data_IF_744801097831
#
_entry.id   IF_744801097831
#
_cell.length_a   1.000
_cell.length_b   1.000
_cell.length_c   1.000
_cell.angle_alpha   90.00
_cell.angle_beta   90.00
_cell.angle_gamma   90.00
#
_symmetry.space_group_name_H-M   'P 1'
#
loop_
_entity.id
_entity.type
_entity.pdbx_description
1 polymer ?
#
# COMPACT_ATOMS: atom_id res chain seq x y z
N UNK A 1 -51.01 -57.96 -29.36
CA UNK A 1 -51.19 -57.76 -28.10
C UNK A 1 -49.84 -56.75 -27.47
N UNK A 2 -49.79 -55.29 -27.53
CA UNK A 2 -48.93 -54.62 -27.65
C UNK A 2 -49.59 -53.98 -26.51
N UNK A 3 -48.71 -53.69 -25.24
CA UNK A 3 -48.96 -52.55 -23.86
C UNK A 3 -47.48 -51.61 -24.55
N UNK A 4 -48.55 -50.60 -24.22
CA UNK A 4 -47.41 -49.36 -24.01
C UNK A 4 -47.43 -48.68 -23.04
N UNK A 5 -45.76 -48.77 -22.17
CA UNK A 5 -45.73 -48.05 -21.28
C UNK A 5 -45.32 -46.42 -21.53
N UNK A 6 -46.20 -45.82 -21.16
CA UNK A 6 -46.15 -44.33 -20.77
C UNK A 6 -45.25 -43.99 -19.42
N UNK A 7 -44.02 -42.97 -20.01
CA UNK A 7 -43.33 -42.61 -19.09
C UNK A 7 -43.94 -41.03 -18.76
N UNK A 8 -44.20 -40.62 -17.43
CA UNK A 8 -44.62 -39.33 -16.68
C UNK A 8 -43.15 -38.94 -16.95
N UNK A 9 -42.86 -38.03 -17.44
CA UNK A 9 -42.06 -37.08 -17.38
C UNK A 9 -42.59 -36.15 -15.89
N UNK A 10 -42.16 -36.31 -14.66
CA UNK A 10 -42.07 -34.89 -13.47
C UNK A 10 -40.77 -33.79 -14.20
N UNK A 11 -41.42 -32.35 -14.28
CA UNK A 11 -40.88 -31.87 -14.27
C UNK A 11 -40.25 -31.20 -13.00
N UNK A 12 -39.31 -31.17 -12.62
CA UNK A 12 -38.97 -30.50 -11.17
C UNK A 12 -39.16 -29.14 -10.92
N UNK A 13 -39.58 -28.10 -10.65
CA UNK A 13 -39.68 -26.56 -10.62
C UNK A 13 -38.14 -26.34 -9.62
N UNK A 14 -37.30 -26.09 -10.47
CA UNK A 14 -36.25 -25.88 -9.78
C UNK A 14 -36.82 -24.13 -8.81
N UNK A 15 -37.03 -23.97 -8.27
CA UNK A 15 -37.20 -22.40 -7.11
C UNK A 15 -35.80 -22.28 -6.70
N UNK A 16 -35.58 -21.11 -8.16
CA UNK A 16 -34.47 -20.33 -7.85
C UNK A 16 -34.62 -19.60 -6.34
N UNK A 17 -33.73 -20.32 -5.32
CA UNK A 17 -33.43 -19.52 -4.35
C UNK A 17 -32.23 -18.48 -4.51
N UNK A 18 -32.47 -17.67 -5.10
CA UNK A 18 -31.98 -16.23 -5.13
C UNK A 18 -31.68 -15.42 -3.54
N UNK A 19 -30.59 -16.69 -2.78
CA UNK A 19 -29.68 -15.64 -1.23
C UNK A 19 -29.43 -14.86 -1.59
N UNK A 20 -30.02 -13.38 -1.75
CA UNK A 20 -29.13 -11.90 -1.66
C UNK A 20 -28.56 -12.22 -0.71
N UNK A 21 -27.01 -12.62 -0.85
CA UNK A 21 -25.74 -12.53 0.04
C UNK A 21 -26.17 -10.80 0.74
N UNK A 22 -26.57 -10.61 1.95
CA UNK A 22 -26.19 -9.10 2.24
C UNK A 22 -24.69 -9.33 2.90
N UNK A 23 -23.68 -8.66 1.95
CA UNK A 23 -22.53 -8.55 2.18
C UNK A 23 -22.33 -7.72 3.68
N UNK A 24 -22.30 -8.22 4.81
CA UNK A 24 -22.27 -7.63 6.14
C UNK A 24 -20.47 -7.43 6.25
N UNK A 25 -20.94 -5.79 6.03
CA UNK A 25 -19.27 -5.58 6.65
C UNK A 25 -18.46 -6.21 7.63
N UNK A 26 -17.54 -6.99 7.34
CA UNK A 26 -16.62 -7.27 8.38
C UNK A 26 -16.24 -6.45 9.70
N UNK A 27 -16.79 -6.61 10.98
CA UNK A 27 -16.85 -5.82 11.85
C UNK A 27 -15.33 -5.51 12.74
N UNK A 28 -14.73 -4.71 12.89
CA UNK A 28 -13.28 -4.30 13.82
C UNK A 28 -12.99 -5.39 14.48
N UNK A 29 -11.91 -5.66 13.88
CA UNK A 29 -11.44 -6.75 15.07
C UNK A 29 -10.92 -6.33 16.18
N UNK A 30 -11.22 -6.54 17.59
CA UNK A 30 -11.00 -5.93 19.03
C UNK A 30 -9.28 -6.92 19.09
N UNK A 31 -8.76 -5.58 19.53
CA UNK A 31 -7.45 -5.69 20.02
C UNK A 31 -7.43 -6.34 21.56
N UNK A 32 -6.61 -7.18 21.57
CA UNK A 32 -6.58 -7.84 22.89
C UNK A 32 -5.91 -6.94 23.93
N UNK A 33 -6.23 -7.35 25.13
CA UNK A 33 -5.58 -6.65 26.31
C UNK A 33 -4.34 -6.64 26.37
N UNK A 34 -3.84 -8.39 26.27
CA UNK A 34 -2.30 -8.70 26.65
C UNK A 34 -1.78 -7.64 25.54
N UNK A 35 -2.27 -7.40 24.27
CA UNK A 35 -1.22 -7.07 23.36
C UNK A 35 -1.12 -5.36 23.37
N UNK A 36 -2.05 -4.86 24.13
CA UNK A 36 -1.61 -3.41 24.17
C UNK A 36 -0.62 -3.49 25.25
N UNK A 37 -0.22 -4.22 25.82
CA UNK A 37 1.17 -4.23 26.93
C UNK A 37 2.43 -3.96 26.59
N UNK A 38 3.12 -4.10 25.25
CA UNK A 38 3.88 -4.11 24.96
C UNK A 38 4.57 -2.73 24.91
N UNK A 39 5.07 -2.01 25.85
CA UNK A 39 5.91 -0.63 26.16
C UNK A 39 6.56 -0.95 24.69
N UNK A 40 6.60 0.14 24.21
CA UNK A 40 7.67 -0.21 22.84
C UNK A 40 8.58 1.63 22.94
N UNK A 41 9.89 1.43 22.44
CA UNK A 41 9.77 3.49 21.87
C UNK A 41 9.04 4.03 20.79
N UNK A 42 7.77 3.15 20.60
CA UNK A 42 6.44 4.27 19.55
C UNK A 42 5.48 4.79 20.60
N UNK A 43 5.25 4.50 21.79
CA UNK A 43 4.39 4.48 22.32
C UNK A 43 4.43 5.74 22.84
N UNK A 44 3.20 6.77 22.00
CA UNK A 44 3.40 8.68 22.39
C UNK A 44 4.10 9.39 20.69
N UNK A 45 4.45 8.27 20.21
CA UNK A 45 5.06 8.94 18.90
C UNK A 45 4.27 9.66 18.03
N UNK A 46 4.55 10.81 17.46
CA UNK A 46 3.62 11.24 16.33
C UNK A 46 3.90 10.75 15.30
N UNK A 47 3.07 9.87 13.95
CA UNK A 47 3.56 9.55 13.36
C UNK A 47 2.44 9.60 12.12
N UNK A 48 2.95 10.37 10.74
CA UNK A 48 2.15 11.04 10.00
C UNK A 48 1.99 9.85 8.38
N UNK A 49 0.95 9.36 7.97
CA UNK A 49 0.61 8.17 7.42
C UNK A 49 0.27 8.98 6.11
N UNK A 50 1.38 8.76 4.94
CA UNK A 50 0.53 9.34 3.62
C UNK A 50 0.79 8.15 2.51
N UNK A 51 -0.43 8.29 1.61
CA UNK A 51 -0.75 6.87 1.17
C UNK A 51 -2.23 7.06 0.51
N UNK A 52 -2.47 6.21 -0.19
CA UNK A 52 -3.72 6.18 -1.29
C UNK A 52 -5.05 5.46 -0.47
N UNK A 53 -5.58 4.83 -1.01
CA UNK A 53 -7.25 4.58 -0.59
C UNK A 53 -6.54 3.38 0.73
N UNK A 54 -6.10 2.92 0.72
CA UNK A 54 -5.26 1.64 1.72
C UNK A 54 -4.91 2.96 3.42
N UNK A 55 -4.85 3.90 2.99
CA UNK A 55 -4.76 4.96 3.98
C UNK A 55 -5.34 5.68 4.37
N UNK A 56 -6.73 6.13 3.60
CA UNK A 56 -7.48 7.63 3.47
C UNK A 56 -8.66 6.51 4.53
N UNK A 57 -8.43 8.23 5.51
CA UNK A 57 -9.63 8.32 6.72
C UNK A 57 -11.08 7.59 6.41
N UNK A 58 -11.44 8.31 4.97
CA UNK A 58 -12.49 7.76 4.83
C UNK A 58 -13.20 6.50 5.07
N UNK A 59 -11.70 5.50 5.11
CA UNK A 59 -12.48 3.91 5.60
C UNK A 59 -12.36 3.27 4.03
N UNK A 60 -12.04 3.17 2.67
CA UNK A 60 -11.92 2.85 1.74
C UNK A 60 -12.52 1.19 1.95
N UNK A 61 -13.27 0.59 2.04
CA UNK A 61 -13.76 -0.84 1.90
C UNK A 61 -13.34 -1.31 3.18
N UNK A 62 -13.32 -0.69 4.51
CA UNK A 62 -12.90 -1.42 5.67
C UNK A 62 -13.78 -0.39 6.69
N UNK A 63 -14.39 -0.84 8.02
CA UNK A 63 -14.58 -0.46 9.09
C UNK A 63 -13.55 0.26 10.15
N UNK A 64 -12.39 0.03 9.72
CA UNK A 64 -11.39 -0.28 10.33
C UNK A 64 -9.86 0.10 9.96
N UNK A 65 -8.97 1.23 9.36
CA UNK A 65 -8.07 1.06 8.78
C UNK A 65 -7.27 0.90 9.85
N UNK A 66 -5.47 0.00 8.99
CA UNK A 66 -4.39 -0.52 9.49
C UNK A 66 -4.03 0.43 10.71
N UNK A 67 -3.79 1.45 10.27
CA UNK A 67 -3.23 2.90 10.93
C UNK A 67 -4.29 2.87 12.38
N UNK A 68 -5.45 2.76 12.40
CA UNK A 68 -6.15 3.05 13.78
C UNK A 68 -5.62 2.06 14.63
N UNK A 69 -5.55 0.75 13.98
CA UNK A 69 -5.22 -0.48 14.75
C UNK A 69 -3.99 -0.27 15.31
N UNK A 70 -2.77 0.51 14.57
CA UNK A 70 -1.39 0.66 15.14
C UNK A 70 -1.57 1.82 16.21
N UNK A 71 -2.44 2.91 16.27
CA UNK A 71 -2.32 3.92 17.05
C UNK A 71 -2.84 2.99 18.50
N UNK A 72 -4.07 1.89 18.16
CA UNK A 72 -4.02 0.88 19.81
C UNK A 72 -3.52 -0.23 19.80
N UNK A 73 -2.30 -0.66 19.04
CA UNK A 73 -1.39 -1.55 19.14
C UNK A 73 0.36 -0.86 19.79
N UNK A 74 0.56 0.36 19.55
CA UNK A 74 1.81 0.51 19.58
C UNK A 74 1.73 1.88 20.20
N UNK A 75 0.11 2.48 20.58
CA UNK A 75 0.29 3.68 21.57
C UNK A 75 0.50 5.34 20.57
N UNK A 76 0.55 5.06 19.26
CA UNK A 76 1.10 6.15 18.10
C UNK A 76 -0.16 6.80 18.64
N UNK A 77 0.08 8.36 18.02
CA UNK A 77 -0.54 9.09 17.93
C UNK A 77 -0.27 9.57 15.86
N UNK A 78 -1.67 9.22 15.31
CA UNK A 78 -1.52 9.25 13.89
C UNK A 78 -2.20 10.81 13.57
N UNK A 79 -1.14 10.88 12.31
CA UNK A 79 -1.59 12.13 11.62
C UNK A 79 -1.98 11.57 10.02
N UNK A 80 -2.94 11.34 9.33
CA UNK A 80 -3.51 10.77 8.41
C UNK A 80 -3.43 12.02 6.90
N UNK A 81 -2.64 11.71 5.91
CA UNK A 81 -2.63 12.58 5.13
C UNK A 81 -3.14 11.55 3.62
N UNK A 82 -3.21 9.99 3.70
CA UNK A 82 -3.57 9.29 2.57
C UNK A 82 -5.10 9.68 1.69
N UNK A 83 -5.31 9.61 0.81
CA UNK A 83 -6.14 10.16 -0.48
C UNK A 83 -6.25 9.00 -1.13
N UNK A 84 -7.52 8.54 -1.19
CA UNK A 84 -8.09 7.42 -2.07
C UNK A 84 -7.92 8.05 -3.51
N UNK A 85 -7.24 7.13 -4.33
CA UNK A 85 -6.61 6.45 -5.66
C UNK A 85 -5.26 7.89 -6.07
N UNK A 86 -4.82 8.48 -4.83
CA UNK A 86 -3.65 8.93 -5.20
C UNK A 86 -2.27 8.00 -5.59
N UNK A 87 -1.35 8.47 -6.64
CA UNK A 87 -0.65 8.23 -6.92
C UNK A 87 0.66 8.80 -6.43
N UNK A 88 2.47 8.87 -6.65
CA UNK A 88 3.09 9.12 -6.43
C UNK A 88 3.48 10.46 -6.24
N UNK A 89 2.83 10.92 -7.32
CA UNK A 89 2.60 12.60 -7.46
C UNK A 89 2.21 13.21 -6.46
N UNK A 90 0.89 12.41 -5.94
CA UNK A 90 -0.23 12.78 -4.92
C UNK A 90 0.40 12.66 -3.18
N UNK A 91 1.55 12.12 -3.38
CA UNK A 91 2.11 11.41 -2.06
C UNK A 91 3.06 12.67 -2.22
N UNK A 92 3.95 13.19 -2.66
CA UNK A 92 4.66 14.33 -2.84
C UNK A 92 3.55 15.54 -2.36
N UNK A 93 2.72 16.16 -3.03
CA UNK A 93 1.24 17.00 -2.27
C UNK A 93 1.06 16.49 -0.75
N UNK A 94 1.23 15.57 -0.28
CA UNK A 94 0.59 14.98 0.80
C UNK A 94 1.61 15.71 1.32
N UNK A 95 3.13 15.34 1.50
CA UNK A 95 4.49 15.55 1.95
C UNK A 95 4.79 16.61 2.31
N UNK A 96 3.99 17.58 0.69
CA UNK A 96 4.27 19.46 1.36
C UNK A 96 3.28 19.91 2.34
N UNK A 97 1.75 19.16 2.43
CA UNK A 97 0.98 19.45 3.48
C UNK A 97 1.44 19.34 4.48
N UNK A 98 2.20 18.19 4.83
CA UNK A 98 2.63 17.52 6.11
C UNK A 98 3.66 18.83 6.43
N UNK A 99 4.28 19.12 5.86
CA UNK A 99 5.23 20.39 6.15
C UNK A 99 4.76 21.45 6.31
N UNK A 100 3.86 21.41 6.30
CA UNK A 100 3.32 23.09 6.22
C UNK A 100 2.03 23.22 7.75
N UNK A 101 1.78 22.11 7.79
CA UNK A 101 1.04 21.70 8.97
C UNK A 101 1.98 21.20 10.06
N UNK A 102 2.51 20.72 10.24
CA UNK A 102 3.62 19.55 11.01
C UNK A 102 4.70 20.15 10.95
N UNK A 103 5.75 21.24 10.82
CA UNK A 103 7.14 21.36 10.20
C UNK A 103 7.98 21.09 11.21
N UNK A 104 7.82 20.73 12.62
CA UNK A 104 8.77 19.93 13.28
C UNK A 104 8.37 19.22 14.66
N UNK A 105 7.14 18.79 15.14
CA UNK A 105 6.62 18.25 15.72
C UNK A 105 6.07 16.81 15.62
N UNK A 106 6.69 16.07 14.33
CA UNK A 106 6.58 14.85 14.16
C UNK A 106 7.65 13.60 13.93
N UNK A 107 7.49 12.41 14.47
CA UNK A 107 8.76 11.64 14.65
C UNK A 107 8.73 10.91 13.96
N UNK A 108 7.97 10.28 12.96
CA UNK A 108 7.96 9.12 11.77
C UNK A 108 6.92 9.51 11.31
N UNK A 109 7.19 9.22 9.34
CA UNK A 109 6.53 9.00 8.56
C UNK A 109 6.37 7.82 7.94
N UNK A 110 5.44 7.17 7.32
CA UNK A 110 5.03 5.97 7.17
C UNK A 110 4.40 6.31 6.06
N UNK A 111 4.78 5.53 4.86
CA UNK A 111 4.27 5.79 2.93
C UNK A 111 3.73 4.57 2.57
N UNK A 112 2.37 4.39 2.53
CA UNK A 112 1.97 3.31 1.82
C UNK A 112 1.74 3.57 0.10
N UNK A 113 1.61 3.48 -0.77
CA UNK A 113 1.16 3.91 -2.11
C UNK A 113 1.91 2.86 -3.14
N UNK A 114 1.91 2.96 -4.46
CA UNK A 114 1.87 2.65 -6.10
C UNK A 114 1.47 1.23 -6.56
N UNK A 115 0.31 0.63 -5.64
CA UNK A 115 -0.91 0.27 -6.49
C UNK A 115 -1.44 1.10 -7.42
N UNK A 116 -1.73 2.44 -7.36
CA UNK A 116 -2.43 3.41 -8.25
C UNK A 116 -1.37 3.51 -9.91
N UNK A 117 -0.39 3.70 -9.40
CA UNK A 117 0.83 4.14 -10.60
C UNK A 117 0.39 2.91 -11.08
N UNK A 118 1.08 1.69 -11.22
CA UNK A 118 0.58 0.34 -11.63
C UNK A 118 -0.46 0.19 -12.57
N UNK A 119 -2.02 0.65 -11.42
CA UNK A 119 -2.69 0.43 -12.57
C UNK A 119 -3.07 1.67 -13.03
N UNK A 120 -2.63 2.56 -13.13
CA UNK A 120 -2.62 3.77 -14.18
C UNK A 120 -1.59 3.80 -15.48
N UNK A 121 -1.01 2.45 -14.93
CA UNK A 121 0.19 2.27 -16.24
C UNK A 121 1.49 3.37 -16.53
N UNK A 122 1.56 3.76 -15.33
CA UNK A 122 3.02 5.04 -15.28
C UNK A 122 3.76 4.42 -15.62
N UNK A 123 4.54 4.85 -16.63
CA UNK A 123 6.05 3.98 -16.90
C UNK A 123 6.80 4.25 -15.90
N UNK A 124 8.05 3.34 -15.84
CA UNK A 124 8.88 2.63 -14.88
C UNK A 124 9.76 4.01 -14.56
N UNK A 125 10.24 4.40 -16.07
CA UNK A 125 11.75 5.27 -15.74
C UNK A 125 12.59 4.55 -15.25
N UNK A 126 14.05 5.64 -15.00
CA UNK A 126 14.63 5.30 -14.08
C UNK A 126 15.09 6.11 -13.42
N UNK A 127 15.67 5.66 -12.18
CA UNK A 127 16.18 6.21 -10.64
C UNK A 127 17.23 7.75 -10.95
N UNK A 128 18.42 7.21 -12.11
CA UNK A 128 19.60 7.48 -12.40
C UNK A 128 19.78 8.07 -13.77
N UNK A 129 20.02 9.24 -13.92
CA UNK A 129 20.69 9.92 -14.67
C UNK A 129 22.58 9.91 -14.70
N UNK A 130 23.07 9.46 -15.77
CA UNK A 130 24.65 9.08 -15.77
C UNK A 130 25.43 9.80 -16.33
N UNK A 131 26.02 11.03 -16.28
CA UNK A 131 27.32 11.60 -16.83
C UNK A 131 28.59 11.46 -16.30
N UNK A 132 29.88 12.24 -16.74
CA UNK A 132 30.96 12.63 -16.45
C UNK A 132 31.00 13.46 -15.58
N UNK A 133 31.94 13.60 -14.13
CA UNK A 133 32.15 14.78 -13.43
C UNK A 133 33.52 15.12 -12.91
N UNK A 134 33.88 16.34 -12.96
CA UNK A 134 34.77 16.05 -12.23
C UNK A 134 34.96 15.93 -10.47
N UNK A 135 35.73 14.87 -9.97
CA UNK A 135 35.98 14.67 -8.77
C UNK A 135 37.55 14.57 -8.35
N UNK A 136 37.83 15.43 -7.09
CA UNK A 136 39.29 15.49 -6.51
C UNK A 136 39.15 14.41 -5.64
N UNK A 137 40.25 13.72 -6.43
CA UNK A 137 40.66 12.47 -5.57
C UNK A 137 42.20 12.36 -4.95
N UNK A 138 42.30 12.72 -4.03
CA UNK A 138 44.07 12.75 -3.35
C UNK A 138 44.64 13.54 -3.53
N UNK A 139 43.86 15.32 -3.56
CA UNK A 139 44.17 16.50 -4.56
C UNK A 139 44.76 16.35 -5.87
N UNK A 140 43.95 15.39 -6.50
CA UNK A 140 44.14 15.32 -8.19
C UNK A 140 43.01 15.15 -8.52
N UNK A 141 42.43 16.01 -9.55
CA UNK A 141 41.21 16.29 -10.50
C UNK A 141 41.53 15.15 -11.51
N UNK A 142 40.04 14.02 -11.14
CA UNK A 142 39.62 13.09 -12.32
C UNK A 142 38.26 13.34 -12.97
N UNK A 143 38.04 12.95 -14.13
CA UNK A 143 36.41 12.92 -14.52
C UNK A 143 35.88 11.62 -14.56
N UNK A 144 35.34 11.07 -13.66
CA UNK A 144 34.55 10.17 -12.70
C UNK A 144 33.37 9.73 -13.23
N UNK A 145 32.92 8.82 -13.97
CA UNK A 145 31.24 8.33 -14.02
C UNK A 145 30.26 9.22 -12.75
N UNK A 146 29.70 9.82 -12.99
CA UNK A 146 28.58 10.65 -11.94
C UNK A 146 27.67 9.72 -12.14
N UNK A 147 26.44 10.40 -11.10
CA UNK A 147 24.88 9.68 -11.02
C UNK A 147 24.33 11.00 -10.16
N UNK A 148 23.08 11.29 -10.99
CA UNK A 148 22.17 12.20 -10.00
C UNK A 148 20.90 11.60 -9.87
N UNK A 149 20.32 11.84 -9.32
CA UNK A 149 18.61 11.04 -9.45
C UNK A 149 17.82 11.69 -10.19
N UNK A 150 16.80 10.92 -10.96
CA UNK A 150 16.41 11.77 -12.02
C UNK A 150 14.79 11.68 -11.43
N UNK A 151 14.07 13.47 -10.86
CA UNK A 151 12.94 13.68 -10.79
C UNK A 151 12.42 14.08 -11.75
N UNK A 152 11.31 13.94 -12.11
CA UNK A 152 9.92 14.21 -12.66
C UNK A 152 9.01 13.53 -12.22
N UNK A 153 7.53 14.30 -12.83
CA UNK A 153 6.35 13.61 -12.44
C UNK A 153 5.68 12.71 -13.86
N UNK A 154 6.51 11.95 -14.79
CA UNK A 154 6.07 11.21 -15.90
C UNK A 154 6.27 9.87 -16.15
N UNK A 155 7.23 9.10 -15.04
CA UNK A 155 7.56 8.15 -14.43
C UNK A 155 7.63 7.67 -12.68
N UNK A 156 7.64 6.18 -13.08
CA UNK A 156 7.34 5.90 -11.55
C UNK A 156 8.88 6.44 -10.44
N UNK A 157 9.76 6.25 -11.10
CA UNK A 157 10.94 6.26 -10.37
C UNK A 157 11.14 7.82 -10.28
N UNK A 158 10.88 8.25 -10.82
CA UNK A 158 11.26 10.27 -10.85
C UNK A 158 10.15 10.90 -9.95
N UNK A 159 9.40 10.10 -9.93
CA UNK A 159 8.00 10.60 -8.53
C UNK A 159 8.59 10.15 -7.12
N UNK A 160 9.11 8.51 -7.64
CA UNK A 160 9.66 8.21 -5.73
C UNK A 160 10.60 8.97 -5.36
N UNK A 161 11.66 9.18 -6.54
CA UNK A 161 12.68 10.41 -6.10
C UNK A 161 12.53 12.02 -5.57
N UNK A 162 11.39 12.26 -6.45
CA UNK A 162 11.01 13.57 -5.88
C UNK A 162 10.68 13.58 -4.58
N UNK A 163 10.01 12.95 -4.00
CA UNK A 163 9.15 12.14 -2.65
C UNK A 163 10.38 12.54 -1.59
N UNK A 164 10.98 11.12 -2.15
CA UNK A 164 11.87 11.07 -1.12
C UNK A 164 12.83 12.31 -0.73
N UNK A 165 13.48 13.29 -1.94
CA UNK A 165 14.38 14.07 -2.09
C UNK A 165 13.79 15.11 -1.28
N UNK A 166 12.52 15.50 -1.23
CA UNK A 166 11.73 16.23 -0.53
C UNK A 166 11.56 15.62 0.73
N UNK A 167 11.39 14.76 1.86
CA UNK A 167 11.09 14.04 2.61
C UNK A 167 12.66 14.16 3.40
N UNK A 168 13.69 14.02 2.94
CA UNK A 168 14.83 14.07 3.20
C UNK A 168 15.33 15.30 3.13
N UNK A 169 15.26 16.33 2.85
CA UNK A 169 15.34 17.92 2.86
C UNK A 169 14.50 18.70 3.99
N UNK A 170 13.08 18.38 3.99
CA UNK A 170 12.47 18.89 5.00
C UNK A 170 12.43 18.26 6.10
N UNK A 171 12.36 16.98 6.26
CA UNK A 171 12.72 16.27 7.49
C UNK A 171 13.73 15.43 7.74
N UNK A 172 14.67 15.95 8.29
CA UNK A 172 16.24 15.47 8.10
C UNK A 172 16.55 14.37 9.30
N UNK A 173 15.37 14.60 10.71
CA UNK A 173 15.34 14.25 11.83
C UNK A 173 14.57 12.71 12.54
N UNK A 174 13.64 12.92 11.15
CA UNK A 174 12.22 12.16 10.90
C UNK A 174 12.27 10.57 10.98
N UNK A 175 12.13 9.21 11.32
CA UNK A 175 12.18 8.57 10.73
C UNK A 175 10.71 8.56 9.42
N UNK A 176 11.54 7.98 8.51
CA UNK A 176 10.99 7.91 7.11
C UNK A 176 10.88 6.56 6.95
N UNK A 177 10.06 5.29 6.42
CA UNK A 177 9.43 4.27 6.64
C UNK A 177 8.73 4.34 4.93
N UNK A 178 9.50 3.09 4.50
CA UNK A 178 8.67 2.75 3.16
C UNK A 178 7.68 1.24 3.21
N UNK A 179 6.27 1.82 3.05
CA UNK A 179 5.54 0.10 2.58
C UNK A 179 5.74 -0.46 0.67
N UNK A 180 5.71 -1.51 1.24
CA UNK A 180 5.34 -1.62 -0.38
C UNK A 180 3.31 -1.69 -1.10
N UNK A 181 3.44 -1.74 -2.00
CA UNK A 181 1.45 -2.84 -2.01
C UNK A 181 1.81 -3.76 -1.61
N UNK A 182 0.19 -4.17 -1.13
CA UNK A 182 -0.02 -5.31 -1.21
C UNK A 182 -0.58 -5.96 -1.94
N UNK A 183 -0.18 -7.25 -2.49
CA UNK A 183 -0.97 -8.10 -3.40
C UNK A 183 -2.52 -7.61 -3.69
N UNK A 184 -2.97 -7.65 -5.00
CA UNK A 184 -3.98 -7.28 -5.47
C UNK A 184 -4.66 -8.02 -6.15
N UNK A 185 -6.39 -8.07 -6.26
CA UNK A 185 -7.27 -9.04 -7.42
C UNK A 185 -7.89 -8.29 -7.82
N UNK A 186 -9.07 -8.73 -8.44
CA UNK A 186 -10.04 -7.76 -9.29
C UNK A 186 -11.05 -6.68 -8.67
N UNK A 187 -10.86 -5.64 -8.94
CA UNK A 187 -11.95 -4.58 -8.39
C UNK A 187 -12.60 -3.64 -9.55
N UNK A 188 -13.86 -4.10 -9.27
CA UNK A 188 -15.11 -3.48 -10.13
C UNK A 188 -15.31 -3.07 -9.24
N UNK A 189 -15.88 -1.46 -9.42
CA UNK A 189 -16.76 -0.29 -8.73
C UNK A 189 -17.78 0.25 -9.73
N UNK A 190 -17.55 0.28 -10.85
CA UNK A 190 -18.64 0.51 -11.93
C UNK A 190 -18.28 0.26 -13.31
N UNK A 191 -18.67 0.12 -14.13
CA UNK A 191 -18.73 0.22 -15.63
C UNK A 191 -17.69 0.45 -16.38
N UNK A 192 -16.99 1.87 -15.68
CA UNK A 192 -16.12 2.38 -16.33
C UNK A 192 -14.63 2.48 -14.91
N UNK A 193 -14.82 1.97 -14.22
CA UNK A 193 -13.68 1.38 -13.28
C UNK A 193 -13.35 -0.09 -12.78
N UNK A 194 -13.33 -0.83 -13.79
CA UNK A 194 -13.16 -2.22 -13.89
C UNK A 194 -11.33 -2.12 -13.72
N UNK A 195 -10.81 -2.60 -12.70
CA UNK A 195 -9.69 -3.03 -12.75
C UNK A 195 -8.92 -4.60 -12.78
N UNK A 196 -8.47 -5.08 -13.98
CA UNK A 196 -7.83 -6.63 -13.69
C UNK A 196 -7.22 -6.98 -12.47
N UNK A 197 -6.60 -8.44 -12.22
CA UNK A 197 -6.12 -8.51 -10.78
C UNK A 197 -4.53 -8.71 -11.47
N UNK A 198 -3.38 -8.59 -10.16
CA UNK A 198 -2.27 -8.32 -10.44
C UNK A 198 -1.64 -9.40 -11.62
N UNK A 199 -2.06 -10.86 -12.25
CA UNK A 199 -1.42 -11.49 -13.61
C UNK A 199 -1.77 -10.22 -14.58
N UNK A 200 -2.09 -9.64 -14.85
CA UNK A 200 -2.55 -8.77 -15.89
C UNK A 200 -1.36 -7.68 -15.99
N UNK A 201 -0.53 -7.79 -17.13
CA UNK A 201 0.57 -6.53 -17.44
C UNK A 201 -0.57 -5.53 -17.56
N UNK A 202 -0.27 -4.23 -16.99
CA UNK A 202 -0.57 -3.20 -17.46
C UNK A 202 -0.11 -3.25 -18.95
N UNK A 203 -0.70 -1.35 -19.00
CA UNK A 203 -0.28 -0.84 -20.77
C UNK A 203 1.14 -0.68 -21.16
N UNK A 204 1.80 -0.85 -20.31
CA UNK A 204 3.17 -0.91 -20.22
C UNK A 204 4.36 -1.85 -20.21
N UNK A 205 3.34 -3.21 -20.24
CA UNK A 205 3.59 -4.43 -20.11
C UNK A 205 3.65 -5.08 -18.87
N UNK A 206 4.12 -4.08 -17.62
CA UNK A 206 4.51 -4.15 -16.10
C UNK A 206 3.34 -5.05 -15.17
N UNK A 207 3.65 -5.72 -14.59
CA UNK A 207 3.44 -6.26 -13.78
C UNK A 207 3.47 -5.60 -12.21
N UNK A 208 2.73 -5.85 -11.24
CA UNK A 208 2.66 -5.01 -10.29
C UNK A 208 4.00 -4.93 -9.14
N UNK A 209 4.65 -6.08 -9.24
CA UNK A 209 5.91 -6.68 -9.14
C UNK A 209 6.97 -5.79 -9.21
N UNK A 210 6.75 -5.32 -10.37
CA UNK A 210 8.09 -3.89 -11.42
C UNK A 210 8.15 -2.96 -10.51
N UNK A 211 6.72 -2.69 -9.87
CA UNK A 211 6.32 -1.58 -9.34
C UNK A 211 6.79 -1.65 -7.65
N UNK A 212 6.67 -2.63 -7.11
CA UNK A 212 7.31 -3.13 -5.72
C UNK A 212 8.37 -3.17 -5.47
N UNK A 213 9.24 -4.04 -6.35
CA UNK A 213 10.81 -3.79 -6.90
C UNK A 213 11.54 -2.62 -7.03
N UNK A 214 10.84 -1.70 -7.65
CA UNK A 214 11.41 -0.37 -7.83
C UNK A 214 11.41 0.13 -6.70
N UNK A 215 10.29 0.30 -5.58
CA UNK A 215 10.42 0.12 -4.40
C UNK A 215 11.48 0.22 -2.85
N UNK A 216 11.86 -1.18 -3.51
CA UNK A 216 12.53 -2.40 -2.78
C UNK A 216 14.25 -1.51 -3.29
N UNK A 217 14.40 -1.06 -4.37
CA UNK A 217 15.54 -0.32 -4.75
C UNK A 217 15.55 1.11 -4.35
N UNK A 218 14.43 1.62 -4.38
CA UNK A 218 14.45 3.18 -3.65
C UNK A 218 15.23 3.31 -2.01
N UNK A 219 14.00 2.41 -1.50
CA UNK A 219 14.51 1.98 -0.15
C UNK A 219 16.14 2.06 0.44
N UNK A 220 16.63 1.60 -0.85
CA UNK A 220 18.23 1.19 -0.20
C UNK A 220 18.77 2.38 -0.91
N UNK A 221 18.37 3.05 -2.09
CA UNK A 221 19.32 3.96 -2.80
C UNK A 221 19.26 5.11 -1.67
N UNK A 222 17.72 5.79 -1.14
CA UNK A 222 17.39 6.79 -0.43
C UNK A 222 17.48 6.45 1.12
N UNK A 223 18.45 5.34 1.50
CA UNK A 223 18.86 4.82 3.02
C UNK A 223 17.04 5.16 3.83
N UNK A 224 16.16 4.34 3.22
CA UNK A 224 14.92 4.87 4.20
C UNK A 224 14.32 2.65 4.95
N UNK A 225 14.18 2.59 5.63
CA UNK A 225 13.98 1.32 5.82
C UNK A 225 12.43 0.44 5.34
N UNK A 226 12.46 -0.36 4.77
CA UNK A 226 11.74 -0.54 4.17
C UNK A 226 10.93 -1.70 4.89
N UNK A 227 9.35 -1.84 4.71
CA UNK A 227 8.47 -3.23 4.99
C UNK A 227 7.62 -3.57 3.96
N UNK A 228 8.17 -4.37 3.51
CA UNK A 228 7.72 -5.47 2.28
C UNK A 228 6.36 -6.25 2.79
N UNK A 229 5.10 -5.26 2.57
CA UNK A 229 3.86 -5.80 3.11
C UNK A 229 3.56 -6.79 1.84
N UNK A 230 4.15 -6.77 0.86
CA UNK A 230 3.81 -7.60 -0.42
C UNK A 230 4.24 -9.10 0.25
N UNK A 231 5.34 -9.36 0.31
CA UNK A 231 5.80 -10.31 0.82
C UNK A 231 5.18 -10.89 2.79
N UNK A 232 5.06 -9.85 3.12
CA UNK A 232 5.44 -10.30 4.67
C UNK A 232 4.11 -10.20 5.33
N UNK A 233 2.72 -9.12 4.98
CA UNK A 233 1.32 -9.35 4.94
C UNK A 233 0.47 -10.90 5.22
N UNK A 234 0.96 -11.57 4.25
CA UNK A 234 0.03 -13.05 4.05
C UNK A 234 -1.12 -12.58 3.54
N UNK A 235 -1.47 -11.47 2.74
CA UNK A 235 -2.73 -11.23 1.96
C UNK A 235 -2.57 -11.72 0.26
N UNK A 236 -3.18 -12.57 0.42
CA UNK A 236 -3.25 -13.21 -1.25
C UNK A 236 -4.69 -13.59 -1.91
N UNK A 237 -5.28 -12.28 -2.24
CA UNK A 237 -6.52 -12.13 -2.68
C UNK A 237 -7.02 -13.14 -4.19
N UNK A 238 -5.60 -13.69 -4.76
CA UNK A 238 -5.81 -13.91 -6.35
C UNK A 238 -6.89 -15.74 -5.42
N UNK A 239 -6.82 -16.26 -4.73
CA UNK A 239 -7.36 -17.30 -3.99
C UNK A 239 -8.76 -16.91 -3.33
N UNK A 240 -9.55 -17.89 -3.42
CA UNK A 240 -10.84 -17.21 -2.92
C UNK A 240 -11.15 -17.59 -1.60
N UNK A 241 -10.24 -18.74 -0.85
CA UNK A 241 -10.40 -18.75 0.24
C UNK A 241 -9.40 -17.43 1.25
N UNK A 242 -9.25 -16.64 0.58
CA UNK A 242 -8.40 -15.46 0.98
C UNK A 242 -9.39 -13.99 1.42
N UNK A 243 -10.52 -14.29 0.36
CA UNK A 243 -11.39 -13.00 -0.04
C UNK A 243 -12.10 -12.62 1.41
N UNK A 244 -12.08 -13.53 2.70
CA UNK A 244 -12.40 -13.23 3.98
C UNK A 244 -11.52 -11.93 4.53
N UNK A 245 -10.88 -11.30 3.99
CA UNK A 245 -9.90 -10.61 4.34
C UNK A 245 -10.10 -8.95 3.25
N UNK A 246 -10.73 -8.95 2.27
CA UNK A 246 -11.45 -8.32 1.36
C UNK A 246 -12.47 -7.71 1.21
N UNK A 247 -12.73 -6.37 1.03
CA UNK A 247 -13.76 -5.83 1.64
C UNK A 247 -14.96 -6.04 0.72
N UNK A 248 -15.41 -6.94 -0.69
CA UNK A 248 -16.60 -7.80 -1.73
C UNK A 248 -15.57 -8.61 -2.16
N UNK A 249 -15.85 -10.26 -2.02
CA UNK A 249 -15.37 -11.17 -2.52
C UNK A 249 -15.43 -11.08 -4.53
N UNK A 250 -16.38 -11.18 -4.52
CA UNK A 250 -16.53 -10.51 -5.68
C UNK A 250 -16.44 -9.54 -6.84
N UNK A 251 -16.49 -8.35 -5.82
CA UNK A 251 -16.01 -7.08 -6.78
C UNK A 251 -14.75 -6.18 -6.25
N UNK A 252 -14.27 -6.01 -4.94
CA UNK A 252 -13.48 -5.65 -4.88
C UNK A 252 -12.62 -6.88 -3.71
N UNK A 253 -11.38 -7.34 -4.41
CA UNK A 253 -10.59 -8.06 -3.86
C UNK A 253 -9.43 -7.03 -4.05
N UNK A 254 -9.13 -5.87 -4.11
CA UNK A 254 -8.19 -5.03 -4.13
C UNK A 254 -7.83 -4.28 -2.61
N UNK A 255 -9.52 -3.96 -1.70
CA UNK A 255 -9.51 -3.02 -0.79
C UNK A 255 -9.83 -4.23 0.38
N UNK A 256 -9.11 -4.45 1.48
CA UNK A 256 -8.96 -5.01 2.72
C UNK A 256 -10.49 -4.67 3.00
N UNK A 257 -11.04 -5.29 3.89
CA UNK A 257 -11.85 -5.36 5.49
C UNK A 257 -10.98 -5.28 6.34
N UNK A 258 -11.79 -4.78 7.59
CA UNK A 258 -11.16 -4.66 8.87
C UNK A 258 -10.29 -5.58 9.45
N UNK A 259 -10.63 -6.83 9.08
CA UNK A 259 -10.07 -7.93 8.95
C UNK A 259 -8.43 -8.06 8.61
N UNK A 260 -8.61 -7.72 7.29
CA UNK A 260 -6.96 -7.61 6.46
C UNK A 260 -6.40 -6.73 6.71
N UNK A 261 -7.14 -5.56 7.13
CA UNK A 261 -6.47 -4.02 7.49
C UNK A 261 -5.84 -4.43 9.17
N UNK A 262 -6.25 -5.44 9.69
CA UNK A 262 -5.91 -5.64 11.52
C UNK A 262 -4.47 -6.91 11.38
N UNK A 263 -4.39 -7.68 9.99
CA UNK A 263 -3.23 -8.35 9.51
C UNK A 263 -1.99 -7.31 8.64
N UNK A 264 -2.33 -6.37 8.22
CA UNK A 264 -1.70 -5.30 8.17
C UNK A 264 -0.75 -4.79 9.06
N UNK A 265 -1.79 -4.28 10.30
CA UNK A 265 -0.95 -3.64 11.17
C UNK A 265 -0.70 -4.18 12.52
N UNK A 266 -0.44 -5.84 12.05
CA UNK A 266 -0.25 -6.69 12.82
C UNK A 266 1.55 -7.24 12.40
N UNK A 267 1.58 -6.91 10.84
CA UNK A 267 2.46 -6.71 9.97
C UNK A 267 3.64 -5.75 10.45
N UNK A 268 3.25 -4.48 10.42
CA UNK A 268 3.73 -3.09 10.52
C UNK A 268 4.06 -3.18 12.30
N UNK A 269 3.22 -3.40 12.95
CA UNK A 269 3.82 -3.66 14.65
C UNK A 269 5.25 -4.52 14.47
N UNK A 270 5.29 -5.90 14.28
CA UNK A 270 6.66 -6.26 14.32
C UNK A 270 7.63 -5.69 14.07
N UNK A 271 7.75 -5.34 12.55
CA UNK A 271 8.35 -4.47 11.97
C UNK A 271 9.30 -3.53 12.40
N UNK A 272 7.86 -2.43 12.97
CA UNK A 272 8.24 -1.02 13.36
C UNK A 272 8.70 -1.47 15.43
N UNK A 273 8.71 -2.58 15.77
CA UNK A 273 9.45 -2.94 17.02
C UNK A 273 10.90 -2.39 16.72
N UNK A 274 11.40 -3.24 15.78
CA UNK A 274 12.87 -2.99 15.26
C UNK A 274 13.55 -1.73 14.71
N UNK A 275 12.71 -0.50 14.63
CA UNK A 275 13.44 0.41 14.24
C UNK A 275 13.01 1.60 14.98
N UNK A 276 13.86 2.21 15.09
CA UNK A 276 13.96 3.69 16.35
C UNK A 276 11.96 4.27 15.52
N UNK A 277 11.54 4.93 16.72
CA UNK A 277 10.47 5.96 15.99
C UNK A 277 11.25 7.25 15.89
N UNK A 278 12.07 7.55 16.66
CA UNK A 278 12.86 9.13 16.80
C UNK A 278 13.98 9.02 16.94
N UNK A 279 15.02 9.73 16.43
CA UNK A 279 16.35 9.94 16.62
C UNK A 279 16.62 11.11 17.72
#
# INVERSE_FOLDING_TARGET
MLVALGSTVMCANAQNNQQTTQFVKAPKVQVQKAEKTLDTQWKGAKVAFLGDSMTDKRRIGTTCVYWEYLAELLGIEPFVYGINGNQWNGIYKQAQKLKEEHPDDIDAIIIFAGTNDYNASLPMGEFWRYDAAEANKNGKMYYLRHRTPLMNDTTFCGRVNKVFDYLKHNFPKQQIILCTPIHRAIANFNAKNVQPDENFANAQGLFLESYVDALKQASSMWSVPLVDLHSLCGLYPLYDEQTIYFHKPETDRLHPNAVGDYRIAKTLQYQLIALPAKF
#
